data_IF_667098346158
#
_entry.id   IF_667098346158
#
_cell.length_a   1.000
_cell.length_b   1.000
_cell.length_c   1.000
_cell.angle_alpha   90.00
_cell.angle_beta   90.00
_cell.angle_gamma   90.00
#
_symmetry.space_group_name_H-M   'P 1'
#
loop_
_entity.id
_entity.type
_entity.pdbx_description
1 polymer ?
#
# COMPACT_ATOMS: atom_id res chain seq x y z
N UNK A 1 -20.96 12.67 2.80
CA UNK A 1 -20.51 12.84 1.26
C UNK A 1 -20.35 11.92 0.74
N UNK A 2 -20.97 11.55 -0.45
CA UNK A 2 -20.80 10.52 -1.13
C UNK A 2 -19.84 11.04 -2.21
N UNK A 3 -18.62 9.78 -2.69
CA UNK A 3 -17.54 10.83 -3.48
C UNK A 3 -16.90 9.28 -3.75
N UNK A 4 -15.73 9.42 -5.19
CA UNK A 4 -14.87 8.57 -5.63
C UNK A 4 -14.92 7.13 -4.43
N UNK A 5 -14.02 7.79 -3.64
CA UNK A 5 -13.36 7.18 -2.71
C UNK A 5 -15.19 6.11 -1.88
N UNK A 6 -16.21 6.53 -1.96
CA UNK A 6 -17.41 6.02 -1.57
C UNK A 6 -17.31 4.81 -1.97
N UNK A 7 -17.69 4.46 -3.39
CA UNK A 7 -17.75 3.42 -3.92
C UNK A 7 -16.63 2.23 -3.65
N UNK A 8 -14.88 2.65 -3.43
CA UNK A 8 -13.90 1.66 -3.23
C UNK A 8 -14.49 1.46 -1.13
N UNK A 9 -14.97 2.09 -0.66
CA UNK A 9 -15.00 1.96 0.69
C UNK A 9 -16.28 1.12 0.91
N UNK A 10 -17.29 1.32 0.01
CA UNK A 10 -18.27 0.15 -0.42
C UNK A 10 -18.30 -0.80 -0.48
N UNK A 11 -17.16 -1.22 -1.83
CA UNK A 11 -16.32 -2.91 -1.85
C UNK A 11 -15.93 -3.37 -0.70
N UNK A 12 -14.81 -2.67 0.04
CA UNK A 12 -14.15 -2.53 0.98
C UNK A 12 -15.17 -3.46 2.35
N UNK A 13 -16.08 -2.80 2.55
CA UNK A 13 -16.83 -3.28 3.75
C UNK A 13 -17.98 -4.18 3.46
N UNK A 14 -18.54 -4.11 2.16
CA UNK A 14 -19.54 -4.93 1.49
C UNK A 14 -20.86 -4.30 2.11
N UNK A 15 -20.83 -2.67 2.66
CA UNK A 15 -21.80 -1.60 2.91
C UNK A 15 -22.18 -0.92 1.65
N UNK A 16 -23.47 -0.88 1.30
CA UNK A 16 -23.98 -0.02 0.10
C UNK A 16 -24.09 1.29 0.39
N UNK A 17 -23.06 1.97 0.44
CA UNK A 17 -22.66 3.45 1.12
C UNK A 17 -23.68 4.33 0.29
N UNK A 18 -23.88 4.27 -1.86
CA UNK A 18 -24.44 5.34 -2.13
C UNK A 18 -26.17 4.73 -2.23
N UNK A 19 -26.40 3.79 -2.13
CA UNK A 19 -27.79 3.49 -1.81
C UNK A 19 -28.36 3.81 -0.41
N UNK A 20 -27.68 4.02 0.56
CA UNK A 20 -28.44 4.35 1.58
C UNK A 20 -27.84 6.08 1.75
N UNK A 21 -26.87 6.80 1.28
CA UNK A 21 -27.23 8.31 0.84
C UNK A 21 -28.38 8.46 0.41
N UNK A 22 -28.50 8.28 -1.27
CA UNK A 22 -29.72 8.07 -1.64
C UNK A 22 -30.93 7.98 -0.86
N UNK A 23 -31.87 6.80 -0.05
CA UNK A 23 -32.23 6.94 1.11
C UNK A 23 -32.49 8.20 1.80
N UNK A 24 -31.17 8.71 2.15
CA UNK A 24 -30.95 9.73 3.37
C UNK A 24 -31.53 10.93 2.57
N UNK A 25 -31.17 11.25 1.26
CA UNK A 25 -31.42 12.26 0.32
C UNK A 25 -33.07 12.27 0.04
N UNK A 26 -33.82 11.61 0.64
CA UNK A 26 -35.04 11.37 0.27
C UNK A 26 -35.64 11.74 1.49
N UNK A 27 -34.73 11.94 2.61
CA UNK A 27 -35.96 12.02 4.01
C UNK A 27 -35.74 10.86 5.43
N UNK A 28 -35.27 9.72 5.18
CA UNK A 28 -35.26 8.84 5.93
C UNK A 28 -33.62 8.87 7.28
N UNK A 29 -33.77 8.56 8.25
CA UNK A 29 -33.01 8.37 8.78
C UNK A 29 -32.00 7.76 8.81
N UNK A 30 -31.08 6.96 9.23
CA UNK A 30 -29.99 5.94 9.59
C UNK A 30 -30.87 4.71 10.62
N UNK A 31 -31.86 5.26 11.43
CA UNK A 31 -32.49 4.58 12.43
C UNK A 31 -33.73 3.71 11.69
N UNK A 32 -33.97 4.44 10.57
CA UNK A 32 -35.30 4.06 9.76
C UNK A 32 -35.18 2.96 8.71
N UNK A 33 -33.64 3.19 8.55
CA UNK A 33 -33.41 1.90 7.41
C UNK A 33 -32.79 0.64 7.93
N UNK A 34 -33.28 -0.43 7.68
CA UNK A 34 -32.58 -1.38 8.04
C UNK A 34 -30.86 -1.82 7.25
N UNK A 35 -30.25 -2.61 7.78
CA UNK A 35 -29.04 -2.68 7.88
C UNK A 35 -28.78 -3.78 6.86
N UNK A 36 -28.50 -3.63 5.82
CA UNK A 36 -28.42 -4.22 4.26
C UNK A 36 -27.17 -5.27 4.24
N UNK A 37 -26.33 -5.38 5.51
CA UNK A 37 -25.52 -6.31 5.47
C UNK A 37 -26.05 -7.55 6.52
N UNK A 38 -26.73 -7.55 7.73
CA UNK A 38 -26.80 -8.31 8.54
C UNK A 38 -28.88 -8.53 8.80
N UNK A 39 -29.55 -7.46 7.72
CA UNK A 39 -30.62 -7.69 7.49
C UNK A 39 -31.90 -7.45 8.44
N UNK A 40 -32.85 -7.81 8.75
CA UNK A 40 -33.93 -7.95 10.06
C UNK A 40 -33.50 -8.01 10.90
N UNK A 41 -33.77 -6.66 11.78
CA UNK A 41 -33.42 -6.63 13.42
C UNK A 41 -32.19 -5.33 13.39
N UNK A 42 -31.91 -5.18 12.68
CA UNK A 42 -30.49 -4.26 13.00
C UNK A 42 -30.73 -3.02 11.89
N UNK A 43 -30.36 -1.89 12.70
CA UNK A 43 -30.61 -0.55 11.52
C UNK A 43 -29.41 -0.26 10.83
N UNK A 44 -29.30 0.86 9.95
CA UNK A 44 -28.22 1.26 9.36
C UNK A 44 -27.39 2.23 9.98
N UNK A 45 -27.67 2.34 11.14
CA UNK A 45 -26.89 3.20 12.24
C UNK A 45 -25.97 2.28 13.04
N UNK A 46 -25.03 1.92 12.19
CA UNK A 46 -24.05 0.96 13.08
C UNK A 46 -22.80 1.17 12.26
N UNK A 47 -21.67 1.05 12.98
CA UNK A 47 -20.05 1.12 12.78
C UNK A 47 -19.90 -0.88 11.94
N UNK A 48 -19.67 -0.53 10.79
CA UNK A 48 -18.92 -1.86 10.53
C UNK A 48 -17.58 -2.22 11.01
N UNK A 49 -17.20 -3.12 11.75
CA UNK A 49 -16.16 -4.64 12.14
C UNK A 49 -15.48 -5.38 11.26
N UNK A 50 -14.39 -4.66 10.86
CA UNK A 50 -13.70 -5.84 9.70
C UNK A 50 -12.70 -6.33 10.62
N UNK A 51 -12.70 -7.63 10.48
CA UNK A 51 -11.20 -8.69 10.48
C UNK A 51 -10.14 -8.68 9.58
N UNK A 52 -10.06 -7.91 8.57
CA UNK A 52 -9.23 -8.14 7.40
C UNK A 52 -8.66 -6.66 7.43
N UNK A 53 -7.46 -6.42 6.70
CA UNK A 53 -7.01 -5.41 6.08
C UNK A 53 -6.90 -4.75 4.61
N UNK A 54 -7.43 -3.54 4.76
CA UNK A 54 -8.04 -3.11 3.38
C UNK A 54 -6.70 -2.15 2.61
N UNK A 55 -6.00 -1.87 1.54
CA UNK A 55 -5.10 -1.33 1.46
C UNK A 55 -5.07 -0.85 -0.12
N UNK A 56 -5.33 0.82 -0.21
CA UNK A 56 -5.43 1.56 -1.35
C UNK A 56 -4.15 1.95 -1.70
N UNK A 57 -4.03 1.44 -3.01
CA UNK A 57 -2.93 2.87 -3.22
C UNK A 57 -3.01 3.31 -5.22
N UNK A 58 -2.93 4.47 -5.26
CA UNK A 58 -2.65 5.57 -6.15
C UNK A 58 -1.90 5.08 -7.45
N UNK A 59 -2.72 4.73 -8.79
CA UNK A 59 -1.30 5.07 -9.46
C UNK A 59 -1.03 6.37 -9.93
N UNK A 60 0.04 6.92 -9.90
CA UNK A 60 0.77 7.96 -10.62
C UNK A 60 1.45 7.81 -12.21
N UNK A 61 0.93 8.58 -12.97
CA UNK A 61 1.38 8.44 -14.46
C UNK A 61 2.95 9.36 -14.54
N UNK A 62 3.61 9.50 -13.52
CA UNK A 62 5.12 10.23 -14.01
C UNK A 62 5.99 9.15 -14.59
N UNK A 63 5.70 8.20 -14.86
CA UNK A 63 6.46 7.32 -16.18
C UNK A 63 5.98 7.78 -17.50
N UNK A 64 4.55 8.64 -17.57
CA UNK A 64 4.33 8.97 -19.29
C UNK A 64 4.33 10.74 -18.69
N UNK A 65 4.50 11.55 -18.32
CA UNK A 65 4.93 12.32 -17.42
C UNK A 65 5.76 13.00 -16.81
N UNK A 66 7.15 12.96 -17.56
CA UNK A 66 8.17 12.78 -17.35
C UNK A 66 8.72 14.22 -16.47
N UNK A 67 8.44 15.41 -17.10
CA UNK A 67 8.21 16.68 -16.54
C UNK A 67 7.82 17.18 -15.30
N UNK A 68 6.69 16.26 -15.09
CA UNK A 68 5.24 16.82 -14.30
C UNK A 68 5.93 17.27 -12.78
N UNK A 69 6.11 17.76 -12.14
CA UNK A 69 5.82 17.97 -10.68
C UNK A 69 4.95 16.77 -9.68
N UNK A 70 6.24 15.93 -9.19
CA UNK A 70 6.57 14.87 -8.39
C UNK A 70 5.54 14.97 -6.83
N UNK A 71 5.54 15.96 -6.37
CA UNK A 71 5.49 16.31 -5.07
C UNK A 71 3.86 16.18 -4.69
N UNK A 72 3.35 15.11 -4.04
CA UNK A 72 2.26 14.87 -3.53
C UNK A 72 1.44 15.84 -2.63
N UNK A 73 0.28 16.88 -2.93
CA UNK A 73 -0.67 17.90 -1.76
C UNK A 73 -1.56 17.62 -2.54
N UNK A 74 -2.33 18.75 -2.38
CA UNK A 74 -3.92 18.63 -2.22
C UNK A 74 -4.40 18.48 -3.69
N UNK A 75 -3.77 19.00 -4.63
CA UNK A 75 -4.22 18.54 -6.12
C UNK A 75 -4.10 17.13 -6.57
N UNK A 76 -5.04 16.88 -7.57
CA UNK A 76 -4.76 14.81 -7.53
C UNK A 76 -4.01 15.06 -8.72
N UNK A 77 -2.93 14.18 -8.62
CA UNK A 77 -2.11 13.58 -9.53
C UNK A 77 -2.00 12.06 -9.58
N UNK A 78 -3.10 11.49 -9.50
CA UNK A 78 -3.27 9.96 -9.79
C UNK A 78 -4.45 10.20 -10.61
N UNK A 79 -4.23 8.79 -11.94
CA UNK A 79 -5.00 8.42 -13.00
C UNK A 79 -5.84 7.09 -12.62
N UNK A 80 -5.65 6.45 -11.44
CA UNK A 80 -6.15 5.17 -11.45
C UNK A 80 -5.57 4.83 -9.89
N UNK A 81 -6.45 3.89 -9.20
CA UNK A 81 -6.14 3.27 -7.43
C UNK A 81 -6.09 1.97 -8.21
N UNK A 82 -5.50 1.10 -7.20
CA UNK A 82 -5.77 -0.30 -6.76
C UNK A 82 -6.33 -0.35 -5.48
N UNK A 83 -7.21 -1.56 -5.01
CA UNK A 83 -7.70 -1.69 -3.27
C UNK A 83 -7.56 -3.35 -3.36
N UNK A 84 -6.39 -3.59 -2.47
CA UNK A 84 -6.35 -5.50 -2.38
C UNK A 84 -6.91 -5.78 -0.90
N UNK A 85 -7.10 -6.58 -0.57
CA UNK A 85 -7.81 -7.50 0.82
C UNK A 85 -6.75 -8.53 1.10
N UNK A 86 -5.99 -8.55 2.20
CA UNK A 86 -5.17 -9.15 3.10
C UNK A 86 -5.70 -9.16 4.77
N UNK A 87 -5.19 -10.48 5.17
CA UNK A 87 -5.66 -10.56 7.17
C UNK A 87 -4.76 -9.53 7.61
N UNK A 88 -3.33 -9.21 7.16
CA UNK A 88 -2.56 -8.12 7.52
C UNK A 88 -2.34 -7.07 6.63
N UNK A 89 -1.65 -6.28 7.39
CA UNK A 89 -1.03 -5.30 6.32
C UNK A 89 -0.37 -5.42 5.05
N UNK A 90 1.16 -6.36 5.70
CA UNK A 90 1.67 -6.71 4.42
C UNK A 90 1.02 -7.14 3.68
N UNK A 91 0.30 -8.37 3.69
CA UNK A 91 0.05 -9.01 2.47
C UNK A 91 -0.97 -8.09 1.39
N UNK A 92 -1.90 -7.28 2.88
CA UNK A 92 -2.47 -6.57 1.53
C UNK A 92 -1.52 -5.33 0.97
N UNK A 93 -0.53 -4.84 1.75
CA UNK A 93 -0.16 -3.53 0.77
C UNK A 93 0.62 -4.23 -0.18
N UNK A 94 1.62 -5.26 -0.23
CA UNK A 94 2.30 -6.05 -1.10
C UNK A 94 1.25 -6.56 -2.65
N UNK A 95 -0.14 -7.03 -2.10
CA UNK A 95 -1.11 -7.58 -3.16
C UNK A 95 -1.42 -6.18 -3.74
N UNK A 96 -1.62 -5.19 -3.47
CA UNK A 96 -2.10 -3.91 -3.58
C UNK A 96 -1.15 -3.19 -4.55
N UNK A 97 0.48 -3.17 -4.19
CA UNK A 97 1.68 -2.94 -5.10
C UNK A 97 1.48 -3.77 -6.30
N UNK A 98 1.75 -5.38 -6.35
CA UNK A 98 1.87 -6.12 -7.70
C UNK A 98 0.64 -5.43 -8.24
N UNK A 99 -0.24 -5.30 -7.86
CA UNK A 99 -1.87 -4.91 -8.93
C UNK A 99 -1.70 -3.68 -9.35
N UNK A 100 -0.99 -3.02 -9.16
CA UNK A 100 -0.09 -1.42 -10.08
C UNK A 100 0.46 -1.81 -11.39
N UNK A 101 0.83 -3.10 -11.16
CA UNK A 101 1.71 -3.61 -12.88
C UNK A 101 2.64 -2.52 -13.12
N UNK A 102 3.75 -2.06 -12.53
CA UNK A 102 4.49 -1.39 -12.96
C UNK A 102 5.87 -2.10 -13.22
N UNK A 103 5.85 -3.82 -13.64
CA UNK A 103 7.12 -3.78 -14.11
C UNK A 103 7.83 -5.19 -12.98
N UNK A 104 7.34 -4.35 -11.32
CA UNK A 104 8.16 -5.07 -10.23
C UNK A 104 6.83 -5.70 -9.28
N UNK A 105 7.57 -6.86 -8.98
CA UNK A 105 6.30 -7.32 -7.80
C UNK A 105 6.43 -6.61 -6.42
N UNK A 106 7.75 -6.39 -5.98
CA UNK A 106 8.01 -5.85 -4.76
C UNK A 106 8.20 -3.87 -3.89
N UNK A 107 7.66 -3.11 -3.43
CA UNK A 107 8.04 -1.74 -3.37
C UNK A 107 9.85 -1.48 -3.63
N UNK A 108 10.59 -1.22 -4.29
CA UNK A 108 11.61 -0.36 -5.13
C UNK A 108 12.45 1.14 -5.02
N UNK A 109 12.80 1.97 -4.98
CA UNK A 109 13.26 3.33 -5.22
C UNK A 109 13.05 3.07 -6.64
N UNK A 110 12.33 3.91 -7.50
CA UNK A 110 12.89 4.39 -8.60
C UNK A 110 13.41 5.20 -9.17
N UNK A 111 14.69 4.72 -10.08
CA UNK A 111 15.71 5.35 -10.67
C UNK A 111 15.54 6.06 -11.74
N UNK A 112 15.91 7.36 -12.15
CA UNK A 112 15.95 7.40 -13.62
C UNK A 112 16.01 6.48 -14.99
N UNK A 113 17.29 5.25 -14.39
CA UNK A 113 17.39 4.34 -15.01
C UNK A 113 16.10 3.23 -15.27
N UNK A 114 15.07 3.58 -14.47
CA UNK A 114 13.83 2.88 -14.05
C UNK A 114 13.21 3.48 -15.21
N UNK A 115 12.96 4.28 -15.52
CA UNK A 115 12.06 5.41 -16.61
C UNK A 115 12.89 5.13 -18.34
N UNK A 116 13.98 4.03 -17.98
CA UNK A 116 14.18 4.44 -19.68
C UNK A 116 15.03 3.30 -20.44
N UNK A 117 15.64 2.13 -19.52
CA UNK A 117 15.51 0.63 -19.48
C UNK A 117 14.70 -0.17 -18.80
N UNK A 118 15.00 -1.87 -19.90
CA UNK A 118 14.48 -2.76 -18.98
C UNK A 118 14.88 -3.38 -17.46
N UNK A 119 13.68 -4.56 -16.93
CA UNK A 119 14.74 -5.06 -15.82
C UNK A 119 15.73 -5.52 -15.26
N UNK A 120 16.17 -5.45 -16.17
CA UNK A 120 17.85 -5.96 -15.90
C UNK A 120 18.87 -5.11 -15.42
N UNK A 121 18.38 -3.47 -15.49
CA UNK A 121 19.49 -2.41 -14.73
C UNK A 121 19.24 -1.82 -13.41
N UNK A 122 17.95 -1.89 -13.10
CA UNK A 122 17.57 -1.13 -12.14
C UNK A 122 17.62 -1.84 -10.50
N UNK A 123 18.58 -2.95 -10.58
CA UNK A 123 18.79 -3.72 -9.17
C UNK A 123 20.06 -2.97 -9.16
N UNK A 124 20.82 -3.11 -10.42
CA UNK A 124 22.26 -2.00 -9.84
C UNK A 124 22.21 -0.75 -9.47
N UNK A 125 21.18 -0.13 -10.10
CA UNK A 125 20.89 1.75 -9.62
C UNK A 125 20.85 1.47 -8.35
N UNK A 126 19.92 0.66 -7.71
CA UNK A 126 19.60 0.67 -6.32
C UNK A 126 20.66 0.70 -5.55
N UNK A 127 21.98 0.32 -5.01
CA UNK A 127 22.97 -0.30 -4.48
C UNK A 127 23.54 0.99 -4.48
N UNK A 128 23.59 1.87 -5.74
CA UNK A 128 24.44 3.16 -5.51
C UNK A 128 23.51 4.54 -5.30
N UNK A 129 22.39 3.79 -4.43
CA UNK A 129 21.70 5.08 -4.42
C UNK A 129 22.57 5.89 -3.56
N UNK A 130 22.90 6.95 -3.25
CA UNK A 130 23.89 7.71 -1.76
C UNK A 130 22.89 8.08 -0.74
N UNK A 131 23.06 7.65 0.45
CA UNK A 131 22.15 8.02 1.30
C UNK A 131 21.45 9.23 1.35
N UNK A 132 22.20 10.70 0.94
CA UNK A 132 21.51 12.21 1.22
C UNK A 132 20.15 12.05 0.12
N UNK A 133 19.93 11.42 -1.34
CA UNK A 133 19.29 11.44 -2.07
C UNK A 133 18.07 10.52 -1.16
N UNK A 134 18.46 9.21 -0.74
CA UNK A 134 17.46 8.66 0.22
C UNK A 134 16.77 9.09 0.96
N UNK A 135 17.38 10.37 2.02
CA UNK A 135 16.85 10.46 2.99
C UNK A 135 15.73 12.04 2.75
N UNK A 136 15.84 12.23 1.38
CA UNK A 136 15.39 13.47 0.57
C UNK A 136 14.19 12.48 0.10
N UNK A 137 14.46 11.72 -0.77
CA UNK A 137 13.02 10.41 -1.20
C UNK A 137 12.16 10.37 0.00
N UNK A 138 12.90 9.37 1.11
CA UNK A 138 12.04 9.49 1.98
C UNK A 138 11.16 10.65 2.92
N UNK A 139 11.63 12.16 3.07
CA UNK A 139 11.31 13.24 3.47
C UNK A 139 10.15 13.91 2.80
N UNK A 140 10.00 13.67 1.32
CA UNK A 140 9.34 14.48 -0.08
C UNK A 140 8.56 13.87 -0.28
N UNK A 141 7.05 14.20 -0.07
CA UNK A 141 6.03 13.25 -0.55
C UNK A 141 5.65 13.30 -1.96
N UNK A 142 6.78 12.18 -2.45
CA UNK A 142 6.56 11.24 -4.04
C UNK A 142 5.74 10.35 -4.16
N UNK A 143 5.83 9.47 -5.56
CA UNK A 143 5.72 8.36 -5.66
C UNK A 143 6.87 7.27 -5.57
N UNK A 144 8.03 8.13 -5.48
CA UNK A 144 9.26 7.34 -4.56
C UNK A 144 9.18 7.13 -3.65
N UNK A 145 8.56 7.54 -2.40
CA UNK A 145 8.42 7.88 -1.14
C UNK A 145 8.37 5.75 -0.60
N UNK A 146 7.69 5.23 -0.78
CA UNK A 146 7.08 4.01 -0.23
C UNK A 146 8.53 3.34 -1.02
N UNK A 147 8.92 3.02 -2.10
CA UNK A 147 10.05 2.39 -2.16
C UNK A 147 11.36 2.98 -1.29
N UNK A 148 11.20 4.28 -1.25
CA UNK A 148 12.30 4.60 -0.28
C UNK A 148 12.77 4.37 0.82
N UNK A 149 11.27 4.23 1.47
CA UNK A 149 11.21 3.85 2.73
C UNK A 149 11.53 2.26 3.26
N UNK A 150 11.16 1.56 2.39
CA UNK A 150 11.60 -0.09 2.08
C UNK A 150 12.94 -0.31 2.37
N UNK A 151 13.87 0.74 1.29
CA UNK A 151 14.83 0.86 1.12
C UNK A 151 15.69 1.11 1.82
N UNK A 152 15.47 2.18 3.06
CA UNK A 152 16.15 2.34 4.23
C UNK A 152 15.86 1.57 4.64
N UNK A 153 15.15 0.76 5.67
CA UNK A 153 14.96 -0.12 6.04
C UNK A 153 15.88 -1.50 5.70
N UNK A 154 16.07 -2.13 4.57
CA UNK A 154 16.80 -3.12 3.90
C UNK A 154 18.33 -2.71 4.42
N UNK A 155 18.73 -1.03 4.02
CA UNK A 155 20.01 -0.33 5.00
C UNK A 155 19.90 -0.48 5.98
N UNK A 156 19.20 -1.27 7.22
CA UNK A 156 19.09 -1.16 8.51
C UNK A 156 18.88 0.47 9.37
N UNK A 157 18.54 1.15 8.58
CA UNK A 157 17.70 2.36 9.17
C UNK A 157 16.57 1.83 10.39
N UNK A 158 16.95 2.50 11.74
CA UNK A 158 15.55 1.99 12.50
C UNK A 158 14.51 2.74 12.38
N UNK A 159 13.06 2.77 12.90
CA UNK A 159 12.19 3.31 13.20
C UNK A 159 12.22 4.63 13.37
N UNK A 160 12.53 4.68 14.68
CA UNK A 160 12.94 6.03 15.35
C UNK A 160 13.59 7.21 13.77
N UNK A 161 14.52 6.55 13.33
CA UNK A 161 14.95 7.69 12.57
C UNK A 161 14.34 8.01 11.50
N UNK A 162 13.88 6.61 10.80
CA UNK A 162 13.06 7.26 9.23
C UNK A 162 11.41 7.76 9.86
N UNK A 163 11.00 7.61 11.41
CA UNK A 163 9.81 8.73 11.80
C UNK A 163 10.42 9.96 11.77
N UNK A 164 11.74 10.40 12.41
CA UNK A 164 11.94 11.87 12.72
C UNK A 164 12.21 12.46 10.98
N UNK A 165 12.40 11.70 10.04
CA UNK A 165 12.80 12.05 8.80
C UNK A 165 11.37 12.69 8.10
N UNK A 166 10.26 11.44 8.40
CA UNK A 166 8.77 11.48 7.75
C UNK A 166 8.05 12.01 8.67
N UNK A 167 8.32 11.86 9.50
CA UNK A 167 6.80 11.95 10.90
C UNK A 167 5.50 10.95 10.57
N UNK A 168 5.87 10.04 9.88
CA UNK A 168 5.06 8.65 9.29
C UNK A 168 5.00 7.70 10.35
N UNK A 169 3.69 8.02 11.16
CA UNK A 169 2.92 6.89 12.18
C UNK A 169 3.99 5.98 12.38
N UNK A 170 4.72 5.53 13.40
CA UNK A 170 5.48 4.19 13.72
C UNK A 170 4.97 3.10 13.40
N UNK A 171 3.58 2.99 13.80
CA UNK A 171 2.72 1.70 13.53
C UNK A 171 3.36 1.15 11.99
N UNK A 172 2.83 2.03 10.90
CA UNK A 172 3.22 1.75 9.48
C UNK A 172 4.25 1.97 9.21
N UNK A 173 5.18 2.30 9.72
CA UNK A 173 6.87 2.31 9.78
C UNK A 173 7.36 0.62 10.17
N UNK A 174 6.77 0.11 11.34
CA UNK A 174 7.21 -1.27 12.08
C UNK A 174 6.58 -1.95 10.96
N UNK A 175 5.46 -1.68 10.24
CA UNK A 175 5.30 -2.70 8.96
C UNK A 175 5.69 -3.06 7.85
N UNK A 176 6.23 -1.82 7.33
CA UNK A 176 7.29 -1.77 6.12
C UNK A 176 8.42 -2.28 6.59
N UNK A 177 9.41 -2.25 7.85
CA UNK A 177 10.40 -2.88 8.17
C UNK A 177 10.39 -4.28 8.09
N UNK A 178 9.12 -4.92 8.58
CA UNK A 178 8.92 -6.49 8.88
C UNK A 178 8.60 -6.73 7.33
N UNK A 179 8.41 -6.05 6.19
CA UNK A 179 8.56 -6.54 4.90
C UNK A 179 9.86 -6.57 4.15
N UNK A 180 10.73 -5.35 4.81
CA UNK A 180 12.37 -5.56 4.28
C UNK A 180 12.89 -7.07 5.30
N UNK A 181 12.57 -6.84 6.73
CA UNK A 181 12.84 -8.22 6.97
C UNK A 181 12.24 -9.50 6.67
N UNK A 182 11.29 -9.63 6.46
CA UNK A 182 11.20 -11.09 5.61
C UNK A 182 11.87 -11.07 4.04
N UNK A 183 11.77 -9.92 3.36
CA UNK A 183 13.03 -9.97 1.94
C UNK A 183 14.28 -10.64 2.53
N UNK A 184 14.62 -10.11 3.01
CA UNK A 184 16.18 -10.31 3.80
C UNK A 184 16.51 -12.56 3.95
N UNK A 185 15.09 -12.57 4.79
CA UNK A 185 15.10 -13.65 5.36
C UNK A 185 14.81 -14.57 4.16
N UNK A 186 13.87 -14.33 3.10
CA UNK A 186 14.16 -15.29 1.79
C UNK A 186 15.82 -15.08 1.24
N UNK A 187 16.49 -13.91 1.24
CA UNK A 187 16.99 -13.87 0.15
C UNK A 187 18.35 -14.45 0.56
N UNK A 188 18.64 -14.85 1.89
CA UNK A 188 19.30 -14.91 2.92
C UNK A 188 19.84 -16.90 2.79
N UNK A 189 18.25 -17.13 2.14
CA UNK A 189 17.86 -18.64 2.77
C UNK A 189 18.89 -19.38 1.23
N UNK A 190 19.39 -19.60 1.82
CA UNK A 190 20.45 -20.79 0.22
C UNK A 190 19.48 -21.98 0.19
N UNK A 191 18.51 -22.31 0.87
CA UNK A 191 17.23 -23.97 0.30
C UNK A 191 16.85 -23.33 -1.14
N UNK A 192 17.01 -24.76 -1.64
CA UNK A 192 16.35 -24.99 -3.17
C UNK A 192 15.01 -24.38 -2.35
N UNK A 193 13.88 -23.95 -3.15
CA UNK A 193 12.72 -24.40 -2.85
C UNK A 193 11.97 -25.79 -2.69
N UNK A 194 12.70 -26.67 -3.27
CA UNK A 194 11.85 -28.14 -2.33
C UNK A 194 12.28 -28.39 -1.27
N UNK A 195 13.79 -27.67 -0.43
CA UNK A 195 14.16 -28.12 0.93
C UNK A 195 13.19 -26.92 1.89
N UNK A 196 12.71 -26.20 0.86
CA UNK A 196 11.77 -25.43 2.10
C UNK A 196 11.28 -26.11 2.93
N UNK A 197 11.24 -25.63 4.26
CA UNK A 197 10.27 -25.88 5.19
C UNK A 197 8.71 -25.64 4.67
N UNK A 198 7.93 -26.04 5.16
CA UNK A 198 6.28 -25.94 5.04
C UNK A 198 5.96 -24.90 5.84
N UNK A 199 6.40 -24.51 7.04
CA UNK A 199 5.98 -23.33 7.86
C UNK A 199 6.74 -22.23 7.50
N UNK A 200 7.89 -22.09 6.81
CA UNK A 200 8.35 -21.18 6.73
C UNK A 200 7.71 -20.48 5.15
N UNK A 201 7.33 -21.38 4.61
CA UNK A 201 6.73 -20.93 3.07
C UNK A 201 5.09 -20.43 3.19
N UNK A 202 4.55 -21.32 4.32
CA UNK A 202 3.45 -20.55 4.94
C UNK A 202 3.53 -19.30 5.49
N UNK A 203 4.60 -18.95 6.14
CA UNK A 203 4.72 -17.68 6.65
C UNK A 203 5.11 -16.50 6.06
N UNK A 204 5.83 -16.73 5.20
CA UNK A 204 6.30 -15.93 4.22
C UNK A 204 4.81 -15.36 2.70
N UNK A 205 3.83 -16.53 2.62
CA UNK A 205 3.26 -16.44 1.58
C UNK A 205 1.69 -15.65 2.55
N UNK A 206 2.08 -16.19 3.77
CA UNK A 206 0.72 -15.55 4.93
C UNK A 206 1.32 -13.84 5.19
N UNK A 207 1.98 -12.97 4.77
CA UNK A 207 2.62 -11.67 4.51
C UNK A 207 2.93 -11.35 3.02
N UNK A 208 2.17 -12.29 1.90
CA UNK A 208 2.21 -11.53 0.79
C UNK A 208 3.45 -11.55 -0.46
N UNK A 209 4.34 -12.88 0.11
CA UNK A 209 5.76 -13.29 -0.50
C UNK A 209 4.87 -14.48 -1.53
#
# INVERSE_FOLDING_TARGET
RVSRSSALASKATGYPIARMAAKIAVGYTLDELPNPITGEGTTAAFEPTLDYCVVKIPRWPFDKFRTADRTLGTSMKSTGEVMAIGRNFEEAFLKAWASLEQGYAHPRPLTRADESEGEGMAERAMTALPDSTLVEWCRVATDRRMGALIEAFRRGWSVEKVHEITRITRWFLYRFEHIAQIEKEITDTSALPAELNREQLRSWKSHGF
#
